data_IF_004892705242
#
_entry.id   IF_004892705242
#
_cell.length_a   1.000
_cell.length_b   1.000
_cell.length_c   1.000
_cell.angle_alpha   90.00
_cell.angle_beta   90.00
_cell.angle_gamma   90.00
#
_symmetry.space_group_name_H-M   'P 1'
#
loop_
_entity.id
_entity.type
_entity.pdbx_description
1 polymer ?
#
# COMPACT_ATOMS: atom_id res chain seq x y z
N UNK A 1 -19.09 -4.94 -16.22
CA UNK A 1 -17.64 -4.64 -15.39
C UNK A 1 -16.31 -4.50 -15.86
N UNK A 2 -15.24 -3.59 -15.67
CA UNK A 2 -14.33 -2.90 -16.24
C UNK A 2 -12.96 -4.24 -15.74
N UNK A 3 -12.39 -4.95 -16.34
CA UNK A 3 -11.67 -5.74 -16.24
C UNK A 3 -10.32 -5.25 -15.92
N UNK A 4 -10.60 -4.14 -15.93
CA UNK A 4 -9.21 -2.17 -15.79
C UNK A 4 -9.51 -1.25 -14.85
N UNK A 5 -9.71 -2.35 -13.31
CA UNK A 5 -10.07 -1.47 -11.79
C UNK A 5 -8.24 -1.24 -11.45
N UNK A 6 -7.25 -0.80 -12.38
CA UNK A 6 -6.23 -0.47 -12.12
C UNK A 6 -6.35 0.34 -10.76
N UNK A 7 -5.25 -0.24 -9.94
CA UNK A 7 -5.51 0.80 -8.39
C UNK A 7 -4.45 1.50 -8.78
N UNK A 8 -4.60 3.07 -9.20
CA UNK A 8 -3.54 4.06 -9.73
C UNK A 8 -3.91 5.16 -8.76
N UNK A 9 -3.05 5.92 -9.09
CA UNK A 9 -2.64 6.98 -8.33
C UNK A 9 -3.97 8.04 -8.45
N UNK A 10 -4.80 8.32 -8.96
CA UNK A 10 -5.81 9.51 -9.26
C UNK A 10 -6.77 8.64 -7.72
N UNK A 11 -6.70 8.24 -7.37
CA UNK A 11 -7.99 7.80 -6.20
C UNK A 11 -7.17 7.14 -4.75
N UNK A 12 -7.53 7.51 -3.96
CA UNK A 12 -7.59 6.91 -2.42
C UNK A 12 -8.44 5.33 -2.42
N UNK A 13 -7.83 4.68 -2.40
CA UNK A 13 -8.52 3.20 -2.38
C UNK A 13 -8.91 2.74 -0.89
N UNK A 14 -9.56 2.53 -0.29
CA UNK A 14 -10.24 1.52 0.43
C UNK A 14 -10.16 0.00 0.29
N UNK A 15 -9.87 -0.86 0.61
CA UNK A 15 -9.75 -2.43 0.54
C UNK A 15 -10.02 -3.06 1.68
N UNK A 16 -11.31 -3.71 2.16
CA UNK A 16 -11.45 -4.61 3.66
C UNK A 16 -11.30 -5.97 2.91
N UNK A 17 -10.84 -6.21 3.80
CA UNK A 17 -10.19 -7.67 3.77
C UNK A 17 -10.78 -7.88 5.24
N UNK A 18 -11.06 -9.52 5.61
CA UNK A 18 -10.64 -10.65 6.58
C UNK A 18 -9.74 -11.53 6.40
N UNK A 19 -8.63 -11.22 5.63
CA UNK A 19 -7.79 -12.48 5.52
C UNK A 19 -6.97 -11.41 6.45
N UNK A 20 -5.73 -12.41 7.94
CA UNK A 20 -4.95 -11.84 8.28
C UNK A 20 -4.06 -12.01 7.67
N UNK A 21 -3.47 -13.48 7.20
CA UNK A 21 -2.33 -13.20 6.49
C UNK A 21 -2.15 -12.61 5.23
N UNK A 22 -1.83 -11.39 5.24
CA UNK A 22 -1.60 -10.23 4.17
C UNK A 22 -0.29 -10.57 3.21
N UNK A 23 -0.49 -11.88 2.81
CA UNK A 23 0.16 -12.33 1.61
C UNK A 23 0.82 -11.43 0.87
N UNK A 24 2.13 -11.36 0.40
CA UNK A 24 2.68 -9.75 -0.38
C UNK A 24 2.75 -10.25 -1.77
N UNK A 25 2.36 -11.82 -1.97
CA UNK A 25 1.74 -12.10 -3.29
C UNK A 25 0.73 -11.94 -4.40
N UNK A 26 -0.39 -11.57 -3.60
CA UNK A 26 -1.38 -11.34 -3.95
C UNK A 26 -1.62 -9.58 -4.15
N UNK A 27 -0.74 -8.87 -3.61
CA UNK A 27 -0.35 -7.06 -3.50
C UNK A 27 0.03 -7.12 -5.02
N UNK A 28 1.35 -8.11 -5.14
CA UNK A 28 2.21 -8.08 -6.45
C UNK A 28 1.67 -7.85 -7.98
N UNK A 29 0.30 -8.59 -7.92
CA UNK A 29 -0.10 -8.61 -9.20
C UNK A 29 -1.33 -7.57 -8.98
N UNK A 30 -1.00 -6.35 -8.33
CA UNK A 30 -1.81 -5.16 -8.40
C UNK A 30 -0.75 -3.86 -9.02
N UNK A 31 -1.04 -2.90 -10.15
CA UNK A 31 -0.19 -1.96 -10.34
C UNK A 31 -0.13 -0.66 -9.88
N UNK A 32 0.46 -1.13 -8.45
CA UNK A 32 0.45 -0.34 -7.59
C UNK A 32 1.93 0.47 -7.60
N UNK A 33 2.00 1.87 -7.34
CA UNK A 33 3.28 2.51 -7.65
C UNK A 33 3.37 3.18 -6.83
N UNK A 34 5.07 3.72 -6.36
CA UNK A 34 5.21 4.95 -5.12
C UNK A 34 4.08 6.02 -4.86
N UNK A 35 3.26 6.51 -6.34
CA UNK A 35 2.19 7.65 -5.97
C UNK A 35 0.73 6.79 -5.26
N UNK A 36 0.51 5.92 -5.38
CA UNK A 36 -0.28 5.01 -5.10
C UNK A 36 -1.03 5.14 -3.48
N UNK A 37 -2.25 5.27 -3.85
CA UNK A 37 -3.41 5.93 -2.29
C UNK A 37 -3.74 4.35 -1.98
N UNK A 38 -3.18 3.29 -1.42
CA UNK A 38 -4.09 2.02 -1.29
C UNK A 38 -4.15 1.94 0.58
N UNK A 39 -5.25 1.71 0.74
CA UNK A 39 -5.27 1.31 2.24
C UNK A 39 -5.92 0.47 2.16
N UNK A 40 -5.04 -0.82 3.10
CA UNK A 40 -5.69 -2.03 2.94
C UNK A 40 -6.44 -2.12 4.91
N UNK A 41 -7.62 -2.54 4.57
CA UNK A 41 -8.05 -2.70 6.19
C UNK A 41 -8.28 -3.98 6.72
N UNK A 42 -7.86 -4.49 7.27
CA UNK A 42 -7.71 -5.99 7.86
C UNK A 42 -8.86 -5.75 9.03
N UNK A 43 -9.39 -6.61 9.27
CA UNK A 43 -10.53 -6.87 10.38
C UNK A 43 -10.23 -7.99 11.14
N UNK A 44 -9.95 -7.33 12.43
CA UNK A 44 -10.12 -8.31 14.01
C UNK A 44 -10.50 -8.19 14.80
N UNK A 45 -11.68 -9.21 15.04
CA UNK A 45 -12.74 -8.92 15.85
C UNK A 45 -13.17 -7.78 15.82
N UNK A 46 -13.25 -6.74 16.37
CA UNK A 46 -14.41 -5.05 16.28
C UNK A 46 -12.99 -3.82 16.45
N UNK A 47 -11.58 -4.39 15.74
CA UNK A 47 -11.34 -3.48 15.31
C UNK A 47 -10.42 -3.52 13.73
N UNK A 48 -10.07 -2.16 13.31
CA UNK A 48 -9.58 -2.54 11.68
C UNK A 48 -7.63 -2.27 12.12
N UNK A 49 -7.08 -3.17 11.78
CA UNK A 49 -5.74 -2.85 11.16
C UNK A 49 -5.28 -2.19 10.12
N UNK A 50 -4.83 -1.26 9.98
CA UNK A 50 -4.47 -0.62 8.51
C UNK A 50 -3.57 -0.54 8.45
N UNK A 51 -3.19 -0.46 6.87
CA UNK A 51 -1.78 -0.69 6.29
C UNK A 51 -1.88 -0.06 5.04
N UNK A 52 -0.71 0.66 4.84
CA UNK A 52 -0.20 1.67 3.54
C UNK A 52 0.58 0.11 2.75
N UNK A 53 -0.13 0.55 1.84
CA UNK A 53 0.20 -0.67 0.48
C UNK A 53 0.71 0.03 -0.77
N UNK A 54 1.87 -0.25 -1.13
CA UNK A 54 2.15 0.47 -2.40
C UNK A 54 3.37 0.10 -2.69
N UNK A 55 3.75 -0.16 -4.14
CA UNK A 55 5.15 -1.03 -4.85
C UNK A 55 5.80 0.03 -5.30
N UNK A 56 7.66 0.20 -5.47
CA UNK A 56 8.01 1.10 -5.47
C UNK A 56 8.40 0.64 -6.67
N UNK A 57 8.51 -0.34 -7.70
CA UNK A 57 8.79 -0.60 -9.31
C UNK A 57 7.90 -1.93 -9.73
N UNK A 58 6.77 -1.81 -9.51
CA UNK A 58 5.73 -3.65 -10.28
C UNK A 58 6.75 -3.74 -10.97
N UNK A 59 6.57 -3.01 -12.24
CA UNK A 59 7.17 -3.47 -13.83
C UNK A 59 8.98 -3.99 -13.87
N UNK A 60 9.70 -3.14 -12.89
CA UNK A 60 11.02 -3.66 -12.41
C UNK A 60 10.99 -5.10 -11.77
N UNK A 61 10.56 -5.52 -11.21
CA UNK A 61 10.66 -6.38 -9.74
C UNK A 61 10.61 -5.69 -8.69
N UNK A 62 9.87 -4.87 -8.00
CA UNK A 62 10.12 -4.45 -6.66
C UNK A 62 9.19 -4.90 -6.08
N UNK A 63 9.23 -5.34 -5.08
CA UNK A 63 8.61 -6.14 -3.98
C UNK A 63 7.34 -5.20 -3.40
N UNK A 64 6.18 -5.55 -2.92
CA UNK A 64 5.29 -5.01 -2.54
C UNK A 64 5.52 -4.42 -1.35
N UNK A 65 5.63 -3.12 -0.40
CA UNK A 65 5.05 -2.46 0.78
C UNK A 65 4.31 -2.87 1.34
N UNK A 66 3.91 -3.69 2.46
CA UNK A 66 2.63 -3.01 3.44
C UNK A 66 3.46 -2.73 5.05
N UNK A 67 2.36 -1.56 4.98
CA UNK A 67 3.42 -0.87 6.14
C UNK A 67 2.43 -0.70 7.38
N UNK A 68 2.77 -0.70 8.37
CA UNK A 68 1.45 -0.88 9.42
C UNK A 68 0.95 1.28 9.14
N UNK A 69 0.07 1.34 9.11
CA UNK A 69 -0.62 2.37 8.61
C UNK A 69 -1.37 2.82 10.20
N UNK A 70 -1.68 2.12 11.09
CA UNK A 70 -2.60 2.57 12.23
C UNK A 70 -3.75 1.99 12.37
N UNK A 71 -5.03 2.01 13.10
CA UNK A 71 -5.98 1.17 13.47
C UNK A 71 -7.08 2.00 13.67
N UNK A 72 -8.80 1.22 13.64
CA UNK A 72 -9.61 2.04 13.55
C UNK A 72 -10.65 1.23 14.29
N UNK A 73 -11.33 1.98 15.62
CA UNK A 73 -12.37 1.06 15.98
C UNK A 73 -13.45 1.90 16.31
N UNK A 74 -14.50 1.78 16.41
CA UNK A 74 -15.58 2.32 17.05
C UNK A 74 -16.01 3.43 18.36
N UNK A 75 -14.93 2.89 19.49
CA UNK A 75 -14.91 3.66 20.54
C UNK A 75 -13.47 4.78 19.96
N UNK A 76 -12.31 4.49 19.61
CA UNK A 76 -11.31 5.34 19.69
C UNK A 76 -11.21 6.06 18.29
N UNK A 77 -11.89 5.80 17.42
CA UNK A 77 -11.92 6.61 15.96
C UNK A 77 -10.70 6.12 15.04
N UNK A 78 -10.28 6.61 14.43
CA UNK A 78 -9.01 6.53 13.18
C UNK A 78 -7.65 6.87 14.39
N UNK A 79 -7.20 6.16 14.20
CA UNK A 79 -5.51 6.50 14.58
C UNK A 79 -4.74 5.94 13.49
N UNK A 80 -4.30 6.94 13.30
CA UNK A 80 -3.07 7.04 12.29
C UNK A 80 -1.51 7.03 13.01
N UNK A 81 -0.81 6.23 12.45
CA UNK A 81 0.53 6.10 12.94
C UNK A 81 1.77 6.66 11.96
N UNK A 82 0.97 7.28 10.38
CA UNK A 82 2.09 7.47 9.46
C UNK A 82 1.85 9.15 9.78
N UNK A 83 2.81 9.52 10.39
CA UNK A 83 2.76 10.85 10.58
C UNK A 83 3.36 11.83 9.70
N UNK A 84 4.30 10.76 8.97
CA UNK A 84 4.85 11.18 7.60
C UNK A 84 4.09 11.74 6.24
N UNK A 85 4.77 12.31 5.85
CA UNK A 85 4.49 13.21 4.28
C UNK A 85 5.17 11.83 3.42
N UNK A 86 3.98 10.48 2.22
CA UNK A 86 4.22 9.75 1.82
C UNK A 86 5.64 9.68 1.24
N UNK A 87 5.83 10.80 0.15
CA UNK A 87 6.87 10.20 -0.15
C UNK A 87 8.07 10.68 0.23
N UNK A 88 8.39 11.16 1.71
CA UNK A 88 9.34 11.04 2.49
C UNK A 88 9.47 9.88 2.46
N UNK A 89 8.88 9.20 3.25
CA UNK A 89 8.37 7.57 3.44
C UNK A 89 8.91 6.49 2.59
N UNK A 90 8.93 6.99 1.17
CA UNK A 90 9.02 5.83 0.17
C UNK A 90 10.36 6.37 -1.07
N UNK A 91 11.29 7.31 -0.37
CA UNK A 91 11.81 8.38 -0.83
C UNK A 91 12.98 7.14 -1.33
N UNK A 92 13.40 6.06 -0.47
CA UNK A 92 14.56 5.26 -1.03
C UNK A 92 14.35 4.35 -2.00
N UNK A 93 13.08 3.86 -2.27
CA UNK A 93 12.99 3.41 -2.69
C UNK A 93 12.75 1.85 -3.11
N UNK A 94 13.21 1.39 -1.41
CA UNK A 94 13.17 -0.20 -1.05
C UNK A 94 14.48 -0.34 -1.26
N UNK A 95 15.56 0.81 -1.80
CA UNK A 95 16.81 0.18 -2.47
C UNK A 95 17.24 -0.06 -3.90
N UNK A 96 16.29 -0.26 -4.46
CA UNK A 96 16.13 -0.30 -6.14
C UNK A 96 17.13 0.07 -6.80
N UNK A 97 17.94 -0.44 -7.67
CA UNK A 97 18.76 -0.07 -8.43
C UNK A 97 18.74 0.51 -9.42
N UNK A 98 19.10 1.54 -10.02
CA UNK A 98 18.71 2.21 -10.84
C UNK A 98 19.60 1.78 -12.22
N UNK A 99 19.02 1.38 -13.75
CA UNK A 99 20.07 1.44 -14.38
C UNK A 99 20.04 2.80 -15.71
N UNK A 100 21.10 3.78 -15.18
CA UNK A 100 20.77 4.86 -15.88
C UNK A 100 21.92 4.71 -17.11
N UNK A 101 21.67 4.86 -18.23
CA UNK A 101 22.44 5.49 -19.64
C UNK A 101 22.30 6.53 -19.83
N UNK A 102 23.32 7.48 -20.02
CA UNK A 102 23.56 8.92 -20.43
C UNK A 102 23.67 8.49 -21.75
N UNK A 103 22.88 9.06 -23.06
CA UNK A 103 23.04 8.97 -24.34
C UNK A 103 23.65 10.60 -24.55
#
# INVERSE_FOLDING_TARGET
>A
FSDGLKFNESYYWLVLSKQTNLSSDYFGTLNLNVASEFTLASRTEDEFHLYDVYNPSYRHGGLVRVIHKGWWTPGSRLKDELNEYKYIRRADLDGLTLNLSLV
#
